data_IF_555796514938
#
_entry.id   IF_555796514938
#
_cell.length_a   1.000
_cell.length_b   1.000
_cell.length_c   1.000
_cell.angle_alpha   90.00
_cell.angle_beta   90.00
_cell.angle_gamma   90.00
#
_symmetry.space_group_name_H-M   'P 1'
#
loop_
_entity.id
_entity.type
_entity.pdbx_description
1 polymer ?
#
# COMPACT_ATOMS: atom_id res chain seq x y z
N UNK A 1 -30.85 -2.17 -12.58
CA UNK A 1 -30.27 -0.86 -11.98
C UNK A 1 -28.98 -1.29 -12.52
N UNK A 2 -28.33 -0.01 -13.44
CA UNK A 2 -26.82 0.52 -13.31
C UNK A 2 -26.27 0.77 -12.11
N UNK A 3 -25.33 -0.04 -11.84
CA UNK A 3 -24.14 0.33 -11.05
C UNK A 3 -22.92 0.86 -10.95
N UNK A 4 -22.70 1.93 -10.22
CA UNK A 4 -21.72 2.77 -10.41
C UNK A 4 -20.09 2.94 -9.46
N UNK A 5 -19.09 2.43 -10.22
CA UNK A 5 -18.25 1.89 -9.66
C UNK A 5 -17.06 2.82 -9.68
N UNK A 6 -16.54 3.63 -8.60
CA UNK A 6 -15.30 3.89 -8.69
C UNK A 6 -13.91 3.28 -8.57
N UNK A 7 -13.21 2.83 -9.90
CA UNK A 7 -12.01 2.43 -9.72
C UNK A 7 -10.86 3.49 -9.57
N UNK A 8 -9.86 3.24 -8.41
CA UNK A 8 -8.83 3.44 -8.14
C UNK A 8 -7.28 3.36 -8.84
N UNK A 9 -6.53 4.27 -9.24
CA UNK A 9 -5.34 3.62 -9.77
C UNK A 9 -5.62 2.46 -10.77
N UNK A 10 -6.41 2.52 -11.73
CA UNK A 10 -6.51 1.35 -12.80
C UNK A 10 -5.05 1.33 -14.00
N UNK A 11 -4.07 0.41 -13.74
CA UNK A 11 -3.23 0.04 -14.74
C UNK A 11 -3.12 0.12 -16.35
N UNK A 12 -2.53 -0.03 -16.88
CA UNK A 12 -3.03 0.02 -18.16
C UNK A 12 -3.15 -1.38 -18.75
N UNK A 13 -2.86 -2.62 -17.92
CA UNK A 13 -3.48 -4.06 -17.90
C UNK A 13 -5.09 -4.08 -17.15
N UNK A 14 -5.41 -3.33 -16.14
CA UNK A 14 -6.49 -3.14 -15.69
C UNK A 14 -7.72 -2.66 -16.67
N UNK A 15 -7.22 -1.68 -17.83
CA UNK A 15 -7.99 -1.25 -19.20
C UNK A 15 -8.00 -2.05 -19.86
N UNK A 16 -7.13 -2.51 -20.02
CA UNK A 16 -7.05 -3.81 -21.00
C UNK A 16 -8.14 -4.92 -20.85
N UNK A 17 -7.97 -4.86 -19.62
CA UNK A 17 -8.95 -6.33 -19.45
C UNK A 17 -10.13 -5.93 -19.21
N UNK A 18 -10.60 -4.85 -18.68
CA UNK A 18 -12.00 -4.24 -18.91
C UNK A 18 -12.52 -3.95 -20.09
N UNK A 19 -11.88 -3.54 -21.10
CA UNK A 19 -12.17 -3.60 -22.53
C UNK A 19 -12.41 -4.82 -22.95
N UNK A 20 -11.56 -6.16 -22.17
CA UNK A 20 -12.07 -7.19 -23.19
C UNK A 20 -13.43 -7.69 -22.53
N UNK A 21 -14.22 -7.40 -21.71
CA UNK A 21 -15.45 -7.92 -21.05
C UNK A 21 -16.19 -6.47 -20.96
N UNK A 22 -16.44 -5.39 -22.00
CA UNK A 22 -16.96 -4.48 -22.23
C UNK A 22 -18.24 -4.98 -22.34
N UNK A 23 -18.69 -5.77 -23.17
CA UNK A 23 -20.34 -6.40 -23.42
C UNK A 23 -20.85 -6.73 -22.76
N UNK A 24 -19.94 -7.46 -21.55
CA UNK A 24 -20.90 -8.15 -20.23
C UNK A 24 -20.78 -6.93 -18.92
N UNK A 25 -20.14 -5.91 -19.28
CA UNK A 25 -20.69 -5.05 -18.54
C UNK A 25 -21.41 -3.68 -18.69
N UNK A 26 -21.50 -3.59 -20.02
CA UNK A 26 -22.83 -2.56 -20.85
C UNK A 26 -23.85 -2.83 -20.38
N UNK A 27 -24.65 -1.84 -19.77
CA UNK A 27 -26.18 -1.57 -19.32
C UNK A 27 -26.17 -2.38 -17.89
N UNK A 28 -24.87 -2.65 -17.30
CA UNK A 28 -24.57 -3.28 -15.58
C UNK A 28 -24.09 -2.16 -14.74
N UNK A 29 -22.60 -2.03 -15.28
CA UNK A 29 -21.81 -1.10 -14.49
C UNK A 29 -21.32 -0.05 -15.31
N UNK A 30 -21.50 1.23 -14.47
CA UNK A 30 -20.66 2.59 -14.90
C UNK A 30 -19.29 2.63 -14.29
N UNK A 31 -18.13 2.93 -14.38
CA UNK A 31 -17.14 2.84 -13.78
C UNK A 31 -16.11 4.10 -14.28
N UNK A 32 -15.99 4.94 -13.53
CA UNK A 32 -15.58 5.87 -13.17
C UNK A 32 -13.79 5.83 -12.76
N UNK A 33 -13.10 5.85 -13.70
CA UNK A 33 -11.25 5.89 -13.45
C UNK A 33 -10.86 7.04 -12.37
N UNK A 34 -10.19 6.87 -11.73
CA UNK A 34 -9.97 8.17 -11.02
C UNK A 34 -7.70 7.13 -10.61
N UNK A 35 -7.58 8.26 -11.51
CA UNK A 35 -5.99 7.73 -12.31
C UNK A 35 -4.93 8.90 -11.63
N UNK A 36 -4.23 8.55 -10.61
CA UNK A 36 -2.88 8.63 -10.03
C UNK A 36 -2.10 9.33 -11.26
N UNK A 37 -2.04 10.35 -12.06
CA UNK A 37 -1.01 10.86 -12.69
C UNK A 37 0.59 10.83 -12.83
N UNK A 38 1.47 10.02 -12.90
CA UNK A 38 2.65 9.78 -12.38
C UNK A 38 3.07 9.17 -11.45
N UNK A 39 2.84 8.09 -12.07
CA UNK A 39 3.47 6.84 -11.04
C UNK A 39 5.13 6.52 -10.79
N UNK A 40 6.12 7.38 -11.41
CA UNK A 40 6.99 7.72 -11.93
C UNK A 40 8.03 8.44 -10.88
N UNK A 41 8.04 9.80 -10.35
CA UNK A 41 8.42 10.28 -9.57
C UNK A 41 7.06 12.01 -8.43
N UNK A 42 7.52 11.21 -7.21
CA UNK A 42 6.74 12.55 -6.88
C UNK A 42 5.74 13.09 -6.87
N UNK A 43 4.71 11.72 -6.69
CA UNK A 43 3.40 12.32 -6.19
C UNK A 43 2.60 12.43 -4.95
N UNK A 44 1.95 14.10 -4.31
CA UNK A 44 1.78 14.04 -3.18
C UNK A 44 0.34 13.06 -3.34
N UNK A 45 0.75 11.97 -2.43
CA UNK A 45 -0.50 10.75 -2.52
C UNK A 45 -1.87 11.68 -1.45
N UNK A 46 -1.21 12.47 -0.99
CA UNK A 46 -2.38 13.27 0.24
C UNK A 46 -3.33 14.22 -0.15
N UNK A 47 -2.47 15.01 -1.38
CA UNK A 47 -3.22 15.79 -2.03
C UNK A 47 -4.22 15.51 -3.23
N UNK A 48 -3.90 14.17 -3.41
CA UNK A 48 -4.61 13.67 -4.70
C UNK A 48 -5.66 12.68 -3.68
N UNK A 49 -6.11 12.32 -2.46
CA UNK A 49 -6.86 11.88 -1.71
C UNK A 49 -7.71 13.03 -1.40
N UNK A 50 -7.08 13.70 -0.52
CA UNK A 50 -7.93 15.53 -0.52
C UNK A 50 -8.78 15.95 -1.74
N UNK A 51 -8.12 15.71 -3.55
CA UNK A 51 -8.62 16.29 -4.77
C UNK A 51 -9.70 15.44 -4.71
N UNK A 52 -9.82 14.01 -4.44
CA UNK A 52 -10.51 13.08 -4.71
C UNK A 52 -12.04 12.74 -3.92
N UNK A 53 -12.00 13.07 -2.38
CA UNK A 53 -12.51 13.60 -2.08
C UNK A 53 -13.47 14.77 -2.08
N UNK A 54 -12.56 15.68 -2.46
CA UNK A 54 -13.93 17.17 -2.99
C UNK A 54 -14.59 16.11 -4.09
N UNK A 55 -14.29 15.59 -5.13
CA UNK A 55 -14.54 15.60 -6.26
C UNK A 55 -15.93 14.33 -5.96
N UNK A 56 -15.86 13.37 -5.26
CA UNK A 56 -16.45 12.38 -4.85
C UNK A 56 -17.44 12.58 -3.65
N UNK A 57 -17.13 14.22 -2.93
CA UNK A 57 -18.22 14.53 -2.27
C UNK A 57 -19.71 14.92 -2.45
N UNK A 58 -20.54 13.95 -2.43
CA UNK A 58 -22.01 14.03 -2.24
C UNK A 58 -22.58 13.68 -3.79
N UNK A 59 -21.48 12.64 -4.17
CA UNK A 59 -21.94 12.09 -5.65
C UNK A 59 -22.39 10.62 -4.91
N UNK A 60 -23.69 10.25 -5.68
CA UNK A 60 -23.63 8.62 -5.64
C UNK A 60 -23.11 7.69 -6.54
N UNK A 61 -22.44 6.69 -5.78
CA UNK A 61 -21.99 5.61 -6.12
C UNK A 61 -22.35 3.80 -5.14
N UNK A 62 -22.34 2.92 -5.85
CA UNK A 62 -22.44 1.55 -5.37
C UNK A 62 -21.21 1.16 -5.10
N UNK A 63 -19.87 1.17 -5.44
CA UNK A 63 -18.78 0.81 -4.52
C UNK A 63 -17.41 1.83 -4.84
N UNK A 64 -16.36 1.49 -4.34
CA UNK A 64 -15.37 2.19 -4.51
C UNK A 64 -14.07 0.91 -4.31
N UNK A 65 -13.22 0.59 -5.45
CA UNK A 65 -12.32 -0.20 -5.55
C UNK A 65 -10.99 0.14 -6.20
N UNK A 66 -10.02 -0.67 -5.85
CA UNK A 66 -9.10 -0.72 -6.83
C UNK A 66 -8.30 -2.00 -6.76
N UNK A 67 -6.84 -2.28 -8.31
CA UNK A 67 -7.01 -3.50 -8.53
C UNK A 67 -5.34 -3.56 -8.33
N UNK A 68 -4.69 -2.27 -7.66
CA UNK A 68 -3.92 -2.45 -7.49
C UNK A 68 -3.36 -2.10 -6.07
N UNK A 69 -2.41 -3.09 -5.66
CA UNK A 69 -1.56 -2.98 -4.28
C UNK A 69 -1.22 -1.81 -3.56
N UNK A 70 -0.40 -0.95 -3.83
CA UNK A 70 0.13 -0.06 -4.32
C UNK A 70 0.20 0.94 -5.37
N UNK A 71 -0.16 2.40 -5.12
CA UNK A 71 -0.73 2.79 -3.59
C UNK A 71 -2.36 2.62 -4.09
N UNK A 72 -3.27 2.11 -4.90
CA UNK A 72 -4.63 2.23 -5.28
C UNK A 72 -5.40 1.51 -4.08
N UNK A 73 -5.34 0.41 -3.54
CA UNK A 73 -5.98 -0.30 -2.37
C UNK A 73 -5.82 0.81 -0.94
N UNK A 74 -4.64 1.24 -0.17
CA UNK A 74 -4.54 2.46 0.36
C UNK A 74 -5.61 3.42 0.23
N UNK A 75 -5.60 4.08 -0.85
CA UNK A 75 -5.94 5.26 -1.64
C UNK A 75 -7.59 4.93 -1.37
N UNK A 76 -7.97 3.65 -1.88
CA UNK A 76 -9.46 3.29 -2.01
C UNK A 76 -9.64 3.18 -0.78
N UNK A 77 -9.22 2.52 0.32
CA UNK A 77 -9.70 2.69 2.38
C UNK A 77 -9.64 3.89 2.43
N UNK A 78 -8.87 4.60 2.34
CA UNK A 78 -9.10 5.96 2.56
C UNK A 78 -10.02 6.48 2.44
N UNK A 79 -10.54 6.71 0.91
CA UNK A 79 -11.97 7.56 0.40
C UNK A 79 -12.89 7.04 1.22
N UNK A 80 -13.28 5.72 1.75
CA UNK A 80 -14.16 5.09 2.21
C UNK A 80 -14.29 5.58 3.35
N UNK A 81 -12.75 6.22 4.16
CA UNK A 81 -12.92 6.45 5.85
C UNK A 81 -13.57 7.85 5.71
N UNK A 82 -12.77 8.21 4.99
CA UNK A 82 -12.95 10.34 4.58
C UNK A 82 -14.39 10.61 4.24
N UNK A 83 -14.93 9.76 2.88
CA UNK A 83 -16.43 10.27 2.36
C UNK A 83 -17.36 8.99 3.68
N UNK A 84 -17.06 8.24 4.31
CA UNK A 84 -17.63 7.83 5.57
C UNK A 84 -19.18 6.61 4.90
N UNK A 85 -17.90 5.89 4.25
CA UNK A 85 -18.91 4.84 3.54
C UNK A 85 -18.96 4.27 4.33
N UNK A 86 -20.58 3.39 4.43
CA UNK A 86 -21.03 2.61 5.61
C UNK A 86 -20.55 1.31 5.42
N UNK A 87 -20.23 0.62 4.07
CA UNK A 87 -19.47 -0.92 3.71
C UNK A 87 -18.58 -0.63 2.89
N UNK A 88 -17.49 -1.01 3.07
CA UNK A 88 -15.98 -0.69 2.81
C UNK A 88 -14.86 -1.48 3.26
N UNK A 89 -13.89 -1.32 3.13
CA UNK A 89 -12.82 -1.12 3.36
C UNK A 89 -12.70 -1.02 5.16
N UNK A 90 -12.16 -1.83 5.89
CA UNK A 90 -11.14 -1.59 6.78
C UNK A 90 -10.08 -0.84 6.75
N UNK A 91 -10.06 0.65 7.26
CA UNK A 91 -9.37 1.46 6.94
C UNK A 91 -7.55 1.04 7.73
N UNK A 92 -7.94 0.29 8.97
CA UNK A 92 -6.69 -0.08 9.66
C UNK A 92 -6.18 -1.33 9.48
N UNK A 93 -7.18 -2.39 9.04
CA UNK A 93 -7.24 -3.32 8.55
C UNK A 93 -5.97 -3.47 7.37
N UNK A 94 -6.52 -2.77 6.43
CA UNK A 94 -5.67 -2.89 5.26
C UNK A 94 -4.58 -1.54 5.04
N UNK A 95 -4.31 -1.41 6.03
CA UNK A 95 -3.02 -0.66 6.21
C UNK A 95 -1.80 -1.63 7.23
N UNK A 96 -2.19 -1.95 8.22
CA UNK A 96 -1.27 -3.06 8.69
C UNK A 96 -1.57 -4.28 7.97
N UNK A 97 -2.20 -4.51 7.13
CA UNK A 97 -1.99 -5.49 6.16
C UNK A 97 -1.10 -5.32 5.12
N UNK A 98 -1.17 -4.17 4.29
CA UNK A 98 0.22 -3.23 3.37
C UNK A 98 1.91 -3.45 4.52
N UNK A 99 1.69 -2.95 5.87
CA UNK A 99 2.73 -3.12 6.48
C UNK A 99 3.18 -4.03 7.07
N UNK A 100 4.35 -4.77 6.24
CA UNK A 100 5.15 -6.16 6.26
C UNK A 100 5.18 -6.50 8.48
N UNK A 101 5.77 -5.40 8.62
CA UNK A 101 5.80 -5.83 10.14
C UNK A 101 4.77 -5.78 11.10
N UNK A 102 3.91 -4.87 11.19
CA UNK A 102 2.04 -4.69 11.86
C UNK A 102 1.85 -5.88 11.25
N UNK A 103 1.22 -6.34 10.08
CA UNK A 103 0.93 -7.54 9.63
C UNK A 103 1.55 -8.94 10.16
N UNK A 104 3.10 -8.58 10.26
CA UNK A 104 3.54 -10.01 11.17
C UNK A 104 2.99 -10.03 12.69
N UNK A 105 3.12 -8.68 13.62
CA UNK A 105 2.24 -9.02 14.89
C UNK A 105 1.12 -9.10 15.01
N UNK A 106 0.43 -9.05 14.08
CA UNK A 106 -1.07 -9.40 13.76
C UNK A 106 -0.96 -10.88 13.83
N UNK A 107 -0.09 -11.28 12.88
CA UNK A 107 -0.26 -13.03 12.34
C UNK A 107 0.44 -13.71 13.55
N UNK A 108 1.63 -13.12 14.53
CA UNK A 108 1.73 -13.57 15.41
C UNK A 108 0.97 -13.93 16.79
N UNK A 109 -0.06 -13.22 16.82
CA UNK A 109 -0.98 -12.84 17.36
C UNK A 109 -2.07 -13.92 17.65
N UNK A 110 -2.73 -14.11 15.96
CA UNK A 110 -3.75 -14.73 15.69
C UNK A 110 -3.78 -16.64 15.21
N UNK A 111 -2.82 -16.17 14.20
CA UNK A 111 -2.24 -17.69 13.35
C UNK A 111 -0.84 -17.90 13.82
N UNK A 112 -0.25 -17.95 15.10
CA UNK A 112 1.08 -18.62 15.44
C UNK A 112 1.78 -19.61 14.75
N UNK A 113 1.26 -20.22 14.49
CA UNK A 113 1.59 -21.95 13.46
C UNK A 113 2.02 -21.36 12.20
N UNK A 114 1.51 -19.96 11.76
CA UNK A 114 1.76 -19.67 10.17
C UNK A 114 2.15 -18.51 9.85
N UNK A 115 2.66 -18.38 11.38
CA UNK A 115 3.34 -17.00 11.17
C UNK A 115 5.28 -17.32 10.95
N UNK A 116 5.77 -16.80 10.55
CA UNK A 116 7.38 -16.97 9.90
C UNK A 116 7.80 -16.27 11.31
N UNK A 117 9.05 -16.44 11.92
CA UNK A 117 10.05 -15.88 12.98
C UNK A 117 10.29 -14.25 12.31
N UNK A 118 10.67 -13.34 13.32
CA UNK A 118 10.78 -11.73 12.73
C UNK A 118 11.46 -11.35 13.94
N UNK A 119 12.29 -10.69 13.56
CA UNK A 119 12.84 -10.10 15.17
C UNK A 119 12.70 -8.26 15.25
N UNK A 120 12.80 -7.50 14.36
CA UNK A 120 12.39 -5.78 14.68
C UNK A 120 12.15 -5.13 13.29
N UNK A 121 11.46 -4.73 13.05
CA UNK A 121 11.71 -3.07 12.36
C UNK A 121 13.20 -2.51 12.48
N UNK A 122 13.63 -2.17 11.58
CA UNK A 122 14.84 -2.02 11.58
C UNK A 122 14.46 -0.14 11.24
N UNK A 123 15.27 0.54 12.12
CA UNK A 123 15.90 1.41 12.02
C UNK A 123 17.04 2.06 11.23
N UNK A 124 17.06 2.63 10.22
CA UNK A 124 17.93 3.12 9.01
C UNK A 124 19.13 3.95 9.99
N UNK A 125 18.97 4.38 10.69
CA UNK A 125 19.62 5.81 11.74
C UNK A 125 20.33 4.66 13.01
N UNK A 126 19.83 3.80 12.97
CA UNK A 126 20.80 2.95 13.94
C UNK A 126 22.14 2.54 13.94
N UNK A 127 23.11 2.64 14.55
CA UNK A 127 24.53 2.13 14.80
C UNK A 127 24.86 0.80 14.87
N UNK A 128 23.87 0.17 15.84
CA UNK A 128 24.27 -1.26 16.33
C UNK A 128 22.68 -2.31 16.05
N UNK A 129 23.57 -3.69 15.26
CA UNK A 129 22.77 -4.56 14.80
C UNK A 129 22.98 -6.02 15.40
N UNK A 130 22.19 -6.04 16.40
CA UNK A 130 22.89 -7.57 17.09
C UNK A 130 21.67 -8.46 16.70
N UNK A 131 21.24 -9.51 15.58
CA UNK A 131 20.65 -10.49 15.29
C UNK A 131 21.43 -12.02 14.80
N UNK A 132 20.19 -12.71 15.09
CA UNK A 132 20.94 -13.90 15.22
C UNK A 132 21.43 -14.26 13.57
N UNK A 133 22.30 -13.75 13.14
CA UNK A 133 22.73 -14.09 11.58
C UNK A 133 22.57 -15.98 11.02
N UNK A 134 22.27 -16.14 10.00
CA UNK A 134 22.17 -15.02 9.11
C UNK A 134 20.47 -14.43 8.94
N UNK A 135 20.48 -13.56 8.14
CA UNK A 135 18.74 -13.03 8.57
C UNK A 135 18.36 -12.90 7.24
N UNK A 136 16.98 -12.52 6.66
CA UNK A 136 16.21 -12.05 5.75
C UNK A 136 15.74 -10.61 5.96
N UNK A 137 16.46 -9.38 5.10
CA UNK A 137 16.32 -8.32 5.47
C UNK A 137 15.14 -7.46 4.25
N UNK A 138 13.83 -7.21 4.25
CA UNK A 138 13.59 -6.75 3.26
C UNK A 138 12.23 -5.27 3.77
N UNK A 139 12.09 -4.22 2.45
CA UNK A 139 11.55 -3.41 2.89
C UNK A 139 10.22 -3.63 3.76
N UNK A 140 9.50 -2.47 4.67
CA UNK A 140 8.49 -2.52 4.96
C UNK A 140 6.86 -3.05 4.16
N UNK A 141 7.37 -1.98 2.77
CA UNK A 141 6.16 -1.69 1.63
C UNK A 141 7.47 -2.20 0.73
N UNK A 142 7.15 -3.18 -0.17
CA UNK A 142 8.33 -3.58 -1.18
C UNK A 142 7.55 -2.90 -2.69
N UNK A 143 7.68 -3.68 -3.68
CA UNK A 143 7.64 -3.26 -5.05
C UNK A 143 7.80 -4.66 -5.68
N UNK A 144 6.67 -5.92 -5.47
CA UNK A 144 6.93 -7.15 -6.58
C UNK A 144 8.57 -8.08 -5.62
N UNK A 145 8.44 -8.15 -4.22
CA UNK A 145 9.76 -8.72 -3.67
C UNK A 145 10.89 -8.07 -3.84
N UNK A 146 11.00 -6.75 -4.29
CA UNK A 146 12.50 -5.99 -4.62
C UNK A 146 12.70 -5.73 -3.23
N UNK A 147 14.26 -5.78 -3.53
CA UNK A 147 15.03 -5.17 -2.07
C UNK A 147 14.91 -6.20 -0.94
N UNK A 148 15.02 -7.43 -1.36
CA UNK A 148 14.59 -8.71 0.16
C UNK A 148 16.24 -8.98 -0.32
N UNK A 149 17.05 -9.04 1.10
CA UNK A 149 18.23 -9.57 1.20
C UNK A 149 18.43 -10.63 1.75
N UNK A 150 19.50 -11.78 2.15
CA UNK A 150 19.78 -12.75 3.07
C UNK A 150 21.36 -11.43 3.67
N UNK A 151 21.13 -11.07 4.64
CA UNK A 151 22.33 -10.75 5.91
C UNK A 151 22.81 -11.77 6.51
N UNK A 152 24.50 -11.87 6.26
CA UNK A 152 25.32 -12.38 7.09
C UNK A 152 25.77 -12.41 8.52
N UNK A 153 26.00 -11.44 8.33
CA UNK A 153 26.43 -10.30 9.42
C UNK A 153 26.21 -8.98 9.73
N UNK A 154 26.40 -8.23 10.84
CA UNK A 154 26.37 -6.97 11.01
C UNK A 154 26.97 -5.79 9.91
N UNK A 155 28.11 -6.40 9.21
CA UNK A 155 28.80 -5.32 8.63
C UNK A 155 27.86 -4.89 7.56
N UNK A 156 27.70 -6.64 6.61
CA UNK A 156 26.46 -6.53 5.21
C UNK A 156 25.32 -5.88 5.59
N UNK A 157 24.73 -6.17 6.50
CA UNK A 157 23.78 -5.00 7.63
C UNK A 157 23.77 -3.39 7.11
N UNK A 158 24.86 -2.91 7.66
CA UNK A 158 25.30 -1.60 7.16
C UNK A 158 25.71 -1.45 6.60
N UNK A 159 26.14 -2.34 5.19
CA UNK A 159 26.66 -2.10 3.90
C UNK A 159 24.99 -1.63 3.09
N UNK A 160 23.92 -2.63 3.83
CA UNK A 160 22.66 -2.61 2.75
C UNK A 160 22.30 -1.33 2.97
N UNK A 161 22.17 -1.07 4.42
CA UNK A 161 21.41 0.45 4.62
C UNK A 161 22.16 1.52 4.09
N UNK A 162 23.36 1.91 3.70
CA UNK A 162 24.42 2.83 2.82
C UNK A 162 24.13 2.70 1.56
N UNK A 163 23.32 1.70 1.03
CA UNK A 163 23.34 1.87 -0.40
C UNK A 163 22.17 2.75 -0.67
N UNK A 164 22.90 3.21 -1.62
CA UNK A 164 21.57 4.31 -2.41
C UNK A 164 20.58 3.77 -3.06
N UNK A 165 20.56 2.67 -3.94
CA UNK A 165 19.41 2.17 -3.98
C UNK A 165 18.04 1.61 -3.32
N UNK A 166 18.68 1.36 -2.23
CA UNK A 166 17.55 0.72 -0.73
C UNK A 166 17.34 2.43 -0.37
N UNK A 167 18.24 3.38 -0.20
CA UNK A 167 18.04 5.01 0.60
C UNK A 167 16.46 5.25 -0.47
N UNK A 168 16.89 5.26 -1.96
CA UNK A 168 16.26 5.91 -2.70
C UNK A 168 14.69 5.14 -2.73
N UNK A 169 14.71 3.71 -2.40
CA UNK A 169 13.88 2.93 -2.56
C UNK A 169 12.89 3.50 -1.24
N UNK A 170 13.05 3.59 0.11
CA UNK A 170 12.82 3.78 1.08
C UNK A 170 12.26 5.77 1.16
N UNK A 171 13.06 6.16 0.78
CA UNK A 171 12.94 7.93 0.91
C UNK A 171 12.18 8.54 -0.45
N UNK A 172 12.05 7.74 -1.97
CA UNK A 172 11.01 7.92 -2.89
C UNK A 172 10.12 7.19 -3.06
N UNK A 173 10.04 5.72 -2.92
CA UNK A 173 8.84 4.98 -3.21
C UNK A 173 8.24 4.63 -1.88
N UNK A 174 8.61 4.57 -0.31
CA UNK A 174 8.05 4.38 0.54
C UNK A 174 7.44 5.36 1.41
N UNK A 175 7.80 6.74 0.50
CA UNK A 175 8.06 8.13 1.36
C UNK A 175 6.18 8.32 1.49
N UNK A 176 5.28 8.39 0.14
CA UNK A 176 3.56 8.57 0.12
C UNK A 176 3.22 7.56 0.95
N UNK A 177 3.70 6.17 1.28
CA UNK A 177 3.39 5.17 2.04
C UNK A 177 3.65 5.51 3.60
N UNK A 178 4.79 6.48 4.05
CA UNK A 178 4.80 6.48 5.37
C UNK A 178 3.70 7.62 5.63
N UNK A 179 3.91 8.88 4.66
CA UNK A 179 2.51 9.75 5.02
C UNK A 179 1.16 8.93 5.00
N UNK A 180 0.55 8.42 4.50
CA UNK A 180 -0.54 7.53 4.40
C UNK A 180 -0.54 6.78 5.70
N UNK A 181 0.41 6.35 6.45
CA UNK A 181 0.42 5.13 7.98
C UNK A 181 0.47 6.79 9.09
N UNK A 182 1.14 7.65 8.53
CA UNK A 182 1.18 8.96 9.76
C UNK A 182 0.02 9.44 9.51
N UNK A 183 -0.65 9.63 8.86
CA UNK A 183 -2.22 10.30 8.92
C UNK A 183 -3.17 9.58 8.70
N UNK A 184 -3.71 7.85 9.21
CA UNK A 184 -4.64 7.37 9.05
C UNK A 184 -4.13 5.86 9.94
N UNK A 185 -3.39 5.67 10.77
CA UNK A 185 -2.56 4.77 11.48
C UNK A 185 -2.32 5.63 12.91
N UNK A 186 -3.12 5.45 13.86
CA UNK A 186 -2.92 5.69 15.12
C UNK A 186 -1.21 5.05 15.48
N UNK A 187 -0.36 6.19 16.19
CA UNK A 187 0.45 5.74 16.93
C UNK A 187 0.00 4.96 18.11
N UNK A 188 0.52 3.38 18.37
CA UNK A 188 0.36 2.59 19.61
C UNK A 188 1.48 3.63 20.68
#
# INVERSE_FOLDING_TARGET
MVKHIVLICPTPMDKSQLARISDRLNGKYEIDMMELTDQRTEYDVLQFIDQLVIKLKGKSFDGICSASDYPGILIAAALVHELKIPIGYNLLGTYRCSHKYYSRLIQSQLVPEACPNFFALIDESSSEFTFPYPIFVKPVKPCLSQNAHRINNADELKQLLKNPKIQSHLTTFVHPFNQLIERYVPAN
#
